data_IF_440767728344
#
_entry.id   IF_440767728344
#
_cell.length_a   1.000
_cell.length_b   1.000
_cell.length_c   1.000
_cell.angle_alpha   90.00
_cell.angle_beta   90.00
_cell.angle_gamma   90.00
#
_symmetry.space_group_name_H-M   'P 1'
#
loop_
_entity.id
_entity.type
_entity.pdbx_description
1 polymer ?
#
# COMPACT_ATOMS: atom_id res chain seq x y z
N UNK A 1 -9.20 -14.31 16.05
CA UNK A 1 -8.26 -13.87 16.17
C UNK A 1 -7.53 -13.13 15.53
N UNK A 2 -7.56 -12.19 15.97
CA UNK A 2 -7.02 -10.62 15.37
C UNK A 2 -5.20 -10.60 15.14
N UNK A 3 -5.20 -10.35 14.14
CA UNK A 3 -3.22 -10.67 13.84
C UNK A 3 -3.22 -9.53 13.12
N UNK A 4 -1.82 -8.61 14.08
CA UNK A 4 -1.81 -7.28 14.03
C UNK A 4 -0.05 -7.31 13.99
N UNK A 5 0.46 -6.93 13.02
CA UNK A 5 2.02 -6.51 12.95
C UNK A 5 2.24 -4.91 13.12
N UNK A 6 3.07 -5.11 13.56
CA UNK A 6 3.68 -3.74 14.71
C UNK A 6 4.71 -3.45 13.79
N UNK A 7 5.35 -2.53 13.29
CA UNK A 7 7.13 -1.56 13.24
C UNK A 7 7.24 -0.72 14.37
N UNK A 8 8.03 -1.86 14.79
CA UNK A 8 9.09 -1.17 15.92
C UNK A 8 10.49 0.03 15.76
N UNK A 9 10.17 1.14 15.69
CA UNK A 9 10.86 2.20 15.29
C UNK A 9 12.49 2.43 15.55
N UNK A 10 12.62 1.65 17.06
CA UNK A 10 13.31 1.55 17.74
C UNK A 10 15.06 0.81 17.18
N UNK A 11 14.68 -0.84 16.59
CA UNK A 11 15.13 -1.36 16.13
C UNK A 11 14.96 -0.74 14.49
N UNK A 12 14.40 -0.37 13.93
CA UNK A 12 14.53 0.26 12.37
C UNK A 12 15.88 0.95 12.02
N UNK A 13 16.53 0.23 11.15
CA UNK A 13 17.81 0.87 10.70
C UNK A 13 17.40 1.26 9.03
N UNK A 14 16.27 0.86 8.69
CA UNK A 14 15.82 1.21 7.24
C UNK A 14 16.70 0.43 6.13
N UNK A 15 16.87 -0.37 6.21
CA UNK A 15 17.67 -1.31 5.16
C UNK A 15 16.96 -1.46 3.99
N UNK A 16 15.26 -1.32 4.14
CA UNK A 16 14.48 -1.31 2.73
C UNK A 16 14.62 -2.48 2.42
N UNK A 17 14.43 -3.64 3.20
CA UNK A 17 14.34 -5.24 3.19
C UNK A 17 12.96 -5.63 2.99
N UNK A 18 12.00 -4.80 3.75
CA UNK A 18 10.84 -4.82 3.75
C UNK A 18 9.79 -4.75 2.74
N UNK A 19 10.60 -3.79 2.02
CA UNK A 19 9.99 -3.10 0.56
C UNK A 19 9.99 -4.04 -0.39
N UNK A 20 11.29 -4.36 -0.95
CA UNK A 20 11.75 -5.38 -1.65
C UNK A 20 11.23 -6.92 -1.36
N UNK A 21 10.91 -7.52 -0.08
CA UNK A 21 9.92 -8.71 0.56
C UNK A 21 9.14 -8.41 -0.07
N UNK A 22 8.28 -7.05 0.08
CA UNK A 22 6.74 -6.94 -0.16
C UNK A 22 6.33 -6.82 -1.86
N UNK A 23 7.18 -6.53 -2.27
CA UNK A 23 7.22 -6.37 -3.68
C UNK A 23 7.42 -8.01 -4.27
N UNK A 24 8.35 -8.71 -4.02
CA UNK A 24 8.62 -9.98 -4.81
C UNK A 24 7.32 -11.17 -4.11
N UNK A 25 6.99 -10.99 -3.02
CA UNK A 25 5.32 -11.82 -2.45
C UNK A 25 4.49 -11.45 -3.06
N UNK A 26 4.72 -10.35 -3.99
CA UNK A 26 3.28 -9.97 -5.01
C UNK A 26 3.60 -10.16 -5.93
N UNK A 27 5.04 -10.62 -6.51
CA UNK A 27 4.65 -11.47 -8.04
C UNK A 27 4.40 -12.88 -8.45
N UNK A 28 4.32 -13.04 -9.16
CA UNK A 28 4.11 -14.32 -9.73
C UNK A 28 5.19 -15.44 -9.61
N UNK A 29 6.54 -15.26 -9.80
CA UNK A 29 7.42 -16.18 -9.92
C UNK A 29 7.89 -15.89 -8.83
N UNK A 30 8.09 -14.55 -7.22
CA UNK A 30 8.60 -14.55 -6.71
C UNK A 30 10.26 -14.29 -6.36
N UNK A 31 10.66 -14.02 -7.48
CA UNK A 31 12.23 -13.86 -8.25
C UNK A 31 12.38 -12.32 -8.07
N UNK A 32 13.82 -12.43 -6.99
CA UNK A 32 14.20 -10.97 -6.99
C UNK A 32 14.89 -10.35 -8.05
N UNK A 33 15.06 -11.32 -8.92
CA UNK A 33 15.96 -10.76 -10.17
C UNK A 33 15.30 -10.19 -11.05
N UNK A 34 13.95 -10.31 -11.11
CA UNK A 34 12.61 -9.73 -12.19
C UNK A 34 12.38 -8.53 -11.71
N UNK A 35 12.73 -8.05 -10.83
CA UNK A 35 12.54 -6.41 -10.25
C UNK A 35 13.52 -5.98 -11.39
N UNK A 36 12.08 -4.38 -11.57
CA UNK A 36 12.45 -3.36 -12.33
C UNK A 36 12.10 -2.74 -11.65
N UNK A 37 12.76 -0.74 -11.85
CA UNK A 37 12.35 0.30 -11.63
C UNK A 37 10.71 0.69 -11.68
N UNK A 38 9.83 -0.02 -13.02
CA UNK A 38 8.53 -0.04 -13.28
C UNK A 38 7.98 -0.93 -12.10
N UNK A 39 8.76 -2.13 -11.74
CA UNK A 39 7.70 -2.75 -11.50
C UNK A 39 7.38 -3.03 -9.74
N UNK A 40 8.41 -2.13 -9.22
CA UNK A 40 9.00 -1.64 -7.75
C UNK A 40 7.84 -1.21 -7.40
N UNK A 41 6.95 -1.45 -6.94
CA UNK A 41 5.53 -1.04 -6.01
C UNK A 41 5.19 -1.58 -4.78
N UNK A 42 5.68 -1.15 -3.81
CA UNK A 42 5.89 -2.03 -2.63
C UNK A 42 4.60 -1.27 -1.71
N UNK A 43 3.93 -1.82 -0.81
CA UNK A 43 3.22 -1.94 -0.49
C UNK A 43 3.02 -1.14 1.42
N UNK A 44 4.75 -1.56 1.43
CA UNK A 44 5.37 -1.33 2.94
C UNK A 44 6.26 0.26 2.44
N UNK A 45 6.21 0.77 3.35
CA UNK A 45 7.52 2.10 2.64
C UNK A 45 7.98 2.24 3.96
N UNK A 46 9.97 2.82 3.94
CA UNK A 46 10.33 3.11 5.11
C UNK A 46 10.86 4.37 4.63
N UNK A 47 10.02 4.79 5.81
CA UNK A 47 10.59 6.59 5.86
C UNK A 47 11.55 6.67 7.08
N UNK A 48 13.10 7.11 5.65
CA UNK A 48 14.30 7.39 7.29
C UNK A 48 14.15 8.98 7.27
N UNK A 49 14.23 9.22 8.90
CA UNK A 49 13.97 10.52 9.19
C UNK A 49 15.77 10.86 9.73
N UNK A 50 15.90 11.44 10.00
CA UNK A 50 17.32 12.15 10.90
C UNK A 50 17.61 11.36 12.20
N UNK A 51 16.57 11.34 13.06
CA UNK A 51 17.04 10.47 14.31
C UNK A 51 16.05 9.40 14.17
N UNK A 52 14.81 8.77 13.36
CA UNK A 52 13.87 7.94 13.40
C UNK A 52 13.61 7.34 12.35
N UNK A 53 14.31 6.33 12.22
CA UNK A 53 13.69 5.61 11.05
C UNK A 53 12.08 4.50 11.37
N UNK A 54 11.37 4.48 10.23
CA UNK A 54 10.19 3.47 11.07
C UNK A 54 9.48 2.90 9.15
N UNK A 55 9.02 1.51 9.55
CA UNK A 55 8.34 1.12 8.54
C UNK A 55 6.68 1.53 8.19
N UNK A 56 6.14 1.94 7.28
CA UNK A 56 4.71 2.72 7.46
C UNK A 56 4.19 1.20 6.51
N UNK A 57 2.94 1.02 6.58
CA UNK A 57 1.97 -0.21 5.62
C UNK A 57 0.54 -0.04 6.42
N UNK A 58 -0.02 -0.83 5.63
CA UNK A 58 -1.42 -0.86 6.66
C UNK A 58 -1.53 -1.93 7.66
N UNK A 59 -2.60 -1.15 8.82
CA UNK A 59 -2.36 -1.23 9.82
C UNK A 59 -3.47 -2.25 9.93
N UNK A 60 -4.04 -2.82 9.39
CA UNK A 60 -5.45 -3.88 8.92
C UNK A 60 -6.46 -3.61 10.35
N UNK A 61 -7.01 -2.11 10.64
CA UNK A 61 -7.36 -1.50 10.89
C UNK A 61 -8.77 -2.56 11.81
N UNK A 62 -9.38 -2.82 12.92
CA UNK A 62 -10.40 -3.29 13.10
C UNK A 62 -11.79 -2.42 12.44
N UNK A 63 -12.04 -1.26 12.66
CA UNK A 63 -13.19 -0.46 11.93
C UNK A 63 -13.23 -0.08 10.21
N UNK A 64 -11.83 -0.42 9.82
CA UNK A 64 -11.06 -0.25 8.21
C UNK A 64 -12.49 0.94 8.23
N UNK A 65 -11.58 2.46 8.46
CA UNK A 65 -12.63 3.53 7.91
C UNK A 65 -12.02 3.74 6.54
N UNK A 66 -11.20 3.21 6.05
CA UNK A 66 -11.17 2.89 4.63
C UNK A 66 -11.69 2.70 3.63
N UNK A 67 -12.65 1.29 4.34
CA UNK A 67 -13.25 0.91 3.53
C UNK A 67 -15.00 1.26 3.96
N UNK A 68 -15.18 1.84 4.71
CA UNK A 68 -16.71 2.14 5.31
C UNK A 68 -16.71 3.83 4.04
N UNK A 69 -16.01 4.55 3.75
CA UNK A 69 -15.96 5.82 2.95
C UNK A 69 -15.79 5.42 1.25
N UNK A 70 -15.38 3.81 1.04
CA UNK A 70 -15.29 3.33 -0.53
C UNK A 70 -16.60 3.68 -0.97
N UNK A 71 -16.80 4.62 -2.16
CA UNK A 71 -18.26 4.76 -2.72
C UNK A 71 -18.65 3.51 -3.66
N UNK A 72 -17.88 3.02 -3.93
CA UNK A 72 -17.69 1.48 -5.47
C UNK A 72 -17.31 0.28 -4.40
N UNK A 73 -17.08 -0.04 -2.98
CA UNK A 73 -17.10 -1.33 -2.25
C UNK A 73 -15.80 -1.96 -2.72
N UNK A 74 -14.92 -1.35 -3.15
CA UNK A 74 -13.38 -1.80 -3.69
C UNK A 74 -12.73 -2.00 -2.48
N UNK A 75 -12.36 -1.96 -1.30
CA UNK A 75 -11.98 -1.60 -0.11
C UNK A 75 -13.13 -2.38 0.54
N UNK A 76 -12.23 -3.89 1.24
CA UNK A 76 -13.62 -4.89 2.01
C UNK A 76 -12.16 -5.75 3.04
N UNK A 77 -13.06 -5.87 4.16
CA UNK A 77 -12.49 -7.00 4.79
C UNK A 77 -12.68 -8.45 4.91
N UNK A 78 -12.11 -9.56 4.03
CA UNK A 78 -12.28 -10.77 4.28
C UNK A 78 -11.33 -11.71 4.79
N UNK A 79 -11.36 -12.99 5.21
CA UNK A 79 -10.87 -13.55 6.21
C UNK A 79 -9.85 -13.43 6.86
N UNK A 80 -10.56 -11.79 7.62
CA UNK A 80 -9.82 -11.38 8.88
C UNK A 80 -8.89 -9.93 8.24
N UNK A 81 -8.86 -10.34 7.16
CA UNK A 81 -7.71 -9.16 6.63
C UNK A 81 -8.46 -8.24 5.20
N UNK A 82 -7.96 -6.85 5.56
CA UNK A 82 -8.83 -5.70 4.59
C UNK A 82 -7.64 -5.88 3.51
N UNK A 83 -8.20 -6.19 2.42
CA UNK A 83 -7.80 -6.12 1.38
C UNK A 83 -8.41 -5.20 0.12
N UNK A 84 -7.50 -4.59 -0.86
CA UNK A 84 -8.21 -3.98 -1.66
C UNK A 84 -8.29 -4.69 -3.25
N UNK A 85 -9.89 -4.45 -4.28
CA UNK A 85 -9.95 -5.19 -5.65
C UNK A 85 -9.46 -4.11 -6.29
N UNK A 86 -8.95 -4.51 -6.94
CA UNK A 86 -7.90 -3.00 -7.83
C UNK A 86 -8.84 -2.84 -8.98
N UNK A 87 -9.60 -3.95 -9.49
CA UNK A 87 -10.81 -3.60 -10.44
C UNK A 87 -11.90 -3.34 -10.20
N UNK A 88 -12.19 -3.18 -8.91
CA UNK A 88 -13.60 -2.16 -8.58
C UNK A 88 -12.93 -0.39 -8.07
N UNK A 89 -11.76 -0.18 -8.01
CA UNK A 89 -11.23 0.85 -7.73
C UNK A 89 -11.32 1.89 -9.07
N UNK A 90 -12.56 2.91 -8.70
CA UNK A 90 -12.34 4.05 -9.33
C UNK A 90 -11.18 5.62 -9.44
N UNK A 91 -10.01 5.12 -8.24
CA UNK A 91 -9.35 6.24 -8.18
C UNK A 91 -10.16 7.62 -7.34
N UNK A 92 -11.09 7.17 -6.83
CA UNK A 92 -11.26 9.01 -6.27
C UNK A 92 -10.78 8.97 -4.69
N UNK A 93 -9.86 8.52 -4.41
CA UNK A 93 -9.28 8.34 -3.27
C UNK A 93 -10.14 8.74 -1.78
N UNK A 94 -10.82 8.78 -2.00
CA UNK A 94 -12.04 8.91 -0.49
C UNK A 94 -11.14 7.89 0.77
N UNK A 95 -10.95 6.85 0.74
CA UNK A 95 -10.21 6.11 1.28
C UNK A 95 -8.41 6.78 1.80
N UNK A 96 -7.93 7.46 1.31
CA UNK A 96 -6.76 8.28 2.06
C UNK A 96 -7.08 9.51 2.74
N UNK A 97 -8.26 9.76 2.35
CA UNK A 97 -8.63 11.34 3.63
C UNK A 97 -9.06 10.70 4.46
N UNK A 98 -9.83 9.55 4.17
CA UNK A 98 -10.75 8.77 5.51
C UNK A 98 -9.25 8.11 6.71
N UNK A 99 -8.04 7.84 6.05
CA UNK A 99 -7.41 7.30 7.38
C UNK A 99 -6.89 8.26 7.94
N UNK A 100 -6.98 7.78 9.53
CA UNK A 100 -6.68 8.40 10.87
C UNK A 100 -5.58 9.02 10.85
N UNK A 101 -4.45 8.91 10.20
CA UNK A 101 -3.69 9.61 9.75
C UNK A 101 -3.10 11.08 9.43
N UNK A 102 -4.09 10.85 8.38
CA UNK A 102 -4.65 12.33 7.87
C UNK A 102 -5.11 13.47 8.84
N UNK A 103 -5.70 13.13 9.88
CA UNK A 103 -6.58 13.90 10.65
C UNK A 103 -5.54 14.27 11.64
N UNK A 104 -4.45 13.90 12.22
CA UNK A 104 -3.39 14.09 13.18
C UNK A 104 -2.41 14.90 12.75
N UNK A 105 -2.30 15.31 11.38
CA UNK A 105 -1.80 16.44 11.05
C UNK A 105 -0.13 16.43 10.54
N UNK A 106 0.09 14.91 10.58
CA UNK A 106 1.69 14.11 10.23
C UNK A 106 1.71 14.58 9.53
N UNK A 107 1.52 15.36 8.17
CA UNK A 107 2.26 15.89 6.52
C UNK A 107 3.30 15.43 6.63
N UNK A 108 4.60 14.79 6.96
CA UNK A 108 6.12 14.71 6.48
C UNK A 108 6.20 13.27 6.53
N UNK A 109 5.54 12.54 6.30
CA UNK A 109 5.78 11.00 6.99
C UNK A 109 5.21 10.19 5.43
N UNK A 110 4.37 10.19 5.28
CA UNK A 110 3.72 9.38 3.94
C UNK A 110 4.35 10.05 2.60
N UNK A 111 4.93 9.15 2.05
CA UNK A 111 4.95 9.31 0.29
C UNK A 111 3.78 9.51 -0.27
N UNK A 112 4.04 9.99 -1.46
CA UNK A 112 2.67 11.05 -2.02
C UNK A 112 1.47 9.73 -2.51
N UNK A 113 0.36 9.62 -1.31
CA UNK A 113 -0.53 8.28 -1.85
C UNK A 113 -1.30 8.36 -3.10
N UNK A 114 -0.91 10.02 -3.65
CA UNK A 114 -1.74 10.34 -5.43
C UNK A 114 -0.51 8.81 -6.42
N UNK A 115 0.69 8.21 -5.99
CA UNK A 115 1.62 7.77 -6.89
C UNK A 115 0.77 6.45 -6.74
N UNK A 116 0.49 5.94 -5.88
CA UNK A 116 -0.53 4.19 -5.59
C UNK A 116 -1.56 4.38 -6.76
N UNK A 117 -2.45 4.91 -6.75
CA UNK A 117 -3.18 5.54 -8.19
C UNK A 117 -2.70 5.74 -9.61
N UNK A 118 -2.25 6.08 -9.66
CA UNK A 118 -1.13 6.34 -10.64
C UNK A 118 -0.54 5.46 -11.30
N UNK A 119 0.57 4.49 -10.89
CA UNK A 119 1.45 3.65 -11.36
C UNK A 119 0.75 2.48 -12.12
N UNK A 120 -0.67 1.93 -11.42
CA UNK A 120 -1.11 1.00 -12.17
C UNK A 120 -2.36 1.40 -13.06
N UNK A 121 -2.64 2.64 -13.58
CA UNK A 121 -3.22 2.99 -14.47
C UNK A 121 -2.14 2.68 -15.98
N UNK A 122 -1.27 3.18 -16.08
CA UNK A 122 -0.54 3.16 -17.44
C UNK A 122 0.32 1.51 -17.68
N UNK A 123 0.16 0.56 -16.77
CA UNK A 123 0.83 -0.70 -16.51
C UNK A 123 -0.59 -1.73 -17.93
N UNK A 124 -1.71 -1.34 -17.80
CA UNK A 124 -2.71 -2.03 -18.09
C UNK A 124 -3.56 -2.10 -19.49
N UNK A 125 -2.96 -0.93 -20.40
CA UNK A 125 -3.94 -0.80 -21.84
C UNK A 125 -2.46 -1.45 -23.11
N UNK A 126 -2.77 -2.73 -23.33
CA UNK A 126 -2.01 -3.03 -24.61
C UNK A 126 -3.20 -4.53 -24.63
N UNK A 127 -3.67 -4.13 -25.93
CA UNK A 127 -4.60 -4.81 -26.64
C UNK A 127 -6.38 -4.81 -26.26
N UNK A 128 -7.07 -4.42 -26.94
CA UNK A 128 -7.35 -3.92 -28.52
C UNK A 128 -8.07 -5.22 -28.36
N UNK A 129 -9.19 -5.57 -28.87
CA UNK A 129 -10.42 -5.54 -29.29
C UNK A 129 -9.14 -5.14 -30.93
N UNK A 130 -9.86 -6.51 -31.55
CA UNK A 130 -9.72 -6.56 -33.00
C UNK A 130 -9.46 -8.18 -33.09
N UNK A 131 -10.48 -9.10 -33.42
CA UNK A 131 -10.65 -8.56 -34.78
C UNK A 131 -9.88 -8.81 -36.00
#
# INVERSE_FOLDING_TARGET
>A
MNRFIIADSSKCIGCRTCEVACVVSHQENQDCSALTPKTFLPRIHVIKGVNVSTATMCRQCEDAPCANVCPNGAISRDQGFVHVMQERCIGCKTCVVAWPLWRDGSRRAAGDPQQRCRAERDGGKSRGQQM
#
